data_IF_477379158172
#
_entry.id   IF_477379158172
#
_cell.length_a   1.000
_cell.length_b   1.000
_cell.length_c   1.000
_cell.angle_alpha   90.00
_cell.angle_beta   90.00
_cell.angle_gamma   90.00
#
_symmetry.space_group_name_H-M   'P 1'
#
loop_
_entity.id
_entity.type
_entity.pdbx_description
1 polymer ?
#
# COMPACT_ATOMS: atom_id res chain seq x y z
N UNK A 1 -64.92 47.91 -16.58
CA UNK A 1 -63.72 48.64 -16.37
C UNK A 1 -63.22 48.17 -14.80
N UNK A 2 -61.66 47.85 -14.30
CA UNK A 2 -61.07 47.17 -15.33
C UNK A 2 -60.55 45.64 -14.69
N UNK A 3 -60.65 44.10 -15.15
CA UNK A 3 -60.45 43.28 -14.52
C UNK A 3 -58.98 42.97 -14.96
N UNK A 4 -57.63 42.66 -14.35
CA UNK A 4 -56.43 42.89 -14.56
C UNK A 4 -56.10 41.68 -14.79
N UNK A 5 -55.89 41.45 -16.19
CA UNK A 5 -55.01 40.12 -16.48
C UNK A 5 -53.50 40.01 -16.08
N UNK A 6 -52.99 40.11 -15.24
CA UNK A 6 -51.74 39.86 -14.51
C UNK A 6 -51.39 38.37 -15.11
N UNK A 7 -50.03 38.46 -16.23
CA UNK A 7 -49.72 37.52 -17.27
C UNK A 7 -49.26 37.13 -16.06
N UNK A 8 -49.40 35.31 -16.06
CA UNK A 8 -48.52 33.94 -15.50
C UNK A 8 -46.67 34.03 -15.90
N UNK A 9 -46.10 34.48 -14.93
CA UNK A 9 -44.91 34.17 -15.01
C UNK A 9 -44.61 32.67 -15.21
N UNK A 10 -44.37 32.27 -16.18
CA UNK A 10 -43.80 31.12 -16.02
C UNK A 10 -42.46 30.92 -15.33
N UNK A 11 -41.92 30.74 -14.17
CA UNK A 11 -41.14 30.74 -13.63
C UNK A 11 -40.28 29.40 -14.66
N UNK A 12 -39.62 29.25 -15.47
CA UNK A 12 -38.89 28.32 -16.07
C UNK A 12 -37.71 28.10 -14.86
N UNK A 13 -37.73 26.70 -13.90
CA UNK A 13 -36.71 26.44 -13.26
C UNK A 13 -35.49 25.89 -14.02
N UNK A 14 -34.28 26.65 -14.34
CA UNK A 14 -33.05 26.14 -14.77
C UNK A 14 -32.44 25.02 -13.91
N UNK A 15 -32.89 23.94 -14.52
CA UNK A 15 -32.00 23.02 -13.92
C UNK A 15 -30.73 22.73 -13.37
N UNK A 16 -30.37 23.51 -12.11
CA UNK A 16 -28.92 23.22 -11.58
C UNK A 16 -28.37 21.93 -11.48
N UNK A 17 -27.71 21.68 -12.67
CA UNK A 17 -26.82 20.79 -12.84
C UNK A 17 -25.63 20.51 -11.71
N UNK A 18 -25.77 19.05 -11.16
CA UNK A 18 -24.90 18.77 -9.57
C UNK A 18 -23.38 19.09 -9.92
N UNK A 19 -22.61 19.81 -9.24
CA UNK A 19 -21.01 19.99 -9.56
C UNK A 19 -20.24 19.04 -9.32
N UNK A 20 -20.61 17.69 -8.82
CA UNK A 20 -20.07 16.52 -8.96
C UNK A 20 -20.07 15.55 -10.13
N UNK A 21 -20.25 16.52 -11.33
CA UNK A 21 -20.06 15.54 -12.84
C UNK A 21 -18.48 14.07 -12.46
N UNK A 22 -17.71 14.75 -11.87
CA UNK A 22 -16.48 14.43 -11.76
C UNK A 22 -16.25 13.26 -10.75
N UNK A 23 -17.23 13.04 -9.93
CA UNK A 23 -17.37 11.64 -9.13
C UNK A 23 -17.74 10.14 -9.90
N UNK A 24 -18.93 10.67 -10.83
CA UNK A 24 -19.24 9.47 -11.24
C UNK A 24 -18.73 8.65 -12.26
N UNK A 25 -17.69 9.91 -12.75
CA UNK A 25 -15.98 9.49 -14.27
C UNK A 25 -15.76 8.67 -13.37
N UNK A 26 -15.03 9.23 -12.49
CA UNK A 26 -13.78 8.67 -11.51
C UNK A 26 -14.36 7.32 -11.04
N UNK A 27 -15.35 7.11 -10.40
CA UNK A 27 -16.03 5.01 -10.15
C UNK A 27 -16.51 4.36 -10.80
N UNK A 28 -16.22 5.22 -12.43
CA UNK A 28 -16.79 3.47 -13.37
C UNK A 28 -15.07 3.25 -13.53
N UNK A 29 -14.46 4.16 -13.77
CA UNK A 29 -12.91 4.10 -14.27
C UNK A 29 -12.15 3.13 -13.42
N UNK A 30 -12.45 3.48 -11.78
CA UNK A 30 -11.56 2.64 -11.11
C UNK A 30 -12.73 0.86 -10.56
N UNK A 31 -13.72 0.61 -11.12
CA UNK A 31 -14.52 -0.46 -11.15
C UNK A 31 -13.86 -1.13 -12.27
N UNK A 32 -13.97 -0.81 -13.32
CA UNK A 32 -13.24 -1.24 -14.60
C UNK A 32 -12.12 -1.85 -14.76
N UNK A 33 -10.97 -1.61 -13.23
CA UNK A 33 -9.86 -2.41 -13.50
C UNK A 33 -10.18 -3.69 -12.60
N UNK A 34 -10.82 -4.54 -12.83
CA UNK A 34 -11.17 -5.73 -11.64
C UNK A 34 -10.23 -6.75 -12.30
N UNK A 35 -9.20 -7.66 -11.85
CA UNK A 35 -8.23 -8.40 -12.98
C UNK A 35 -8.97 -9.50 -12.45
N UNK A 36 -9.50 -10.15 -13.93
CA UNK A 36 -10.31 -11.61 -13.57
C UNK A 36 -9.50 -12.46 -12.82
N UNK A 37 -7.94 -12.58 -12.57
CA UNK A 37 -7.37 -13.31 -11.55
C UNK A 37 -6.27 -12.35 -10.31
N UNK A 38 -6.99 -11.89 -9.27
CA UNK A 38 -6.56 -10.65 -8.79
C UNK A 38 -5.17 -11.44 -8.07
N UNK A 39 -5.18 -12.53 -7.49
CA UNK A 39 -3.75 -13.58 -7.66
C UNK A 39 -2.46 -13.28 -7.65
N UNK A 40 -3.34 -14.02 -9.27
CA UNK A 40 -2.01 -13.94 -10.31
C UNK A 40 -1.31 -12.53 -10.78
N UNK A 41 -2.24 -11.80 -11.08
CA UNK A 41 -1.78 -10.26 -11.38
C UNK A 41 -0.99 -9.81 -9.14
N UNK A 42 -1.17 -10.15 -8.61
CA UNK A 42 -0.97 -9.84 -7.70
C UNK A 42 0.99 -10.54 -7.62
N UNK A 43 0.65 -11.50 -7.78
CA UNK A 43 2.00 -12.33 -7.86
C UNK A 43 3.13 -12.18 -9.16
N UNK A 44 2.23 -11.71 -10.31
CA UNK A 44 3.21 -10.87 -11.29
C UNK A 44 3.77 -9.39 -10.97
N UNK A 45 2.89 -8.63 -10.03
CA UNK A 45 3.25 -7.62 -9.56
C UNK A 45 4.66 -7.49 -9.01
N UNK A 46 4.61 -8.63 -7.75
CA UNK A 46 5.47 -9.02 -6.94
C UNK A 46 7.14 -9.36 -7.35
N UNK A 47 6.87 -10.60 -8.23
CA UNK A 47 7.96 -11.07 -9.21
C UNK A 47 8.56 -9.88 -10.13
N UNK A 48 7.56 -8.98 -10.42
CA UNK A 48 8.41 -7.92 -11.13
C UNK A 48 8.99 -6.68 -10.70
N UNK A 49 8.65 -6.72 -9.13
CA UNK A 49 9.11 -5.93 -8.30
C UNK A 49 10.65 -6.21 -8.00
N UNK A 50 10.49 -7.70 -7.61
CA UNK A 50 12.05 -8.50 -7.39
C UNK A 50 12.69 -8.60 -8.39
N UNK A 51 12.50 -8.76 -9.78
CA UNK A 51 13.27 -8.69 -10.77
C UNK A 51 13.83 -7.19 -10.94
N UNK A 52 13.29 -6.13 -11.14
CA UNK A 52 13.75 -4.52 -11.17
C UNK A 52 14.50 -4.66 -10.14
N UNK A 53 13.98 -4.86 -8.65
CA UNK A 53 14.67 -4.54 -7.64
C UNK A 53 16.38 -5.46 -7.24
N UNK A 54 16.36 -6.30 -8.25
CA UNK A 54 17.45 -7.36 -8.43
C UNK A 54 18.79 -6.72 -9.46
N UNK A 55 17.92 -6.27 -10.46
CA UNK A 55 18.65 -5.38 -11.58
C UNK A 55 19.02 -4.01 -11.54
N UNK A 56 18.38 -3.44 -10.40
CA UNK A 56 18.48 -2.22 -10.01
C UNK A 56 19.91 -2.17 -8.86
N UNK A 57 19.71 -3.15 -8.14
CA UNK A 57 20.70 -3.29 -7.00
C UNK A 57 21.36 -4.65 -7.21
N UNK A 58 22.35 -5.42 -8.19
CA UNK A 58 22.90 -6.31 -8.48
C UNK A 58 23.97 -7.05 -7.33
N UNK A 59 24.69 -5.61 -6.33
CA UNK A 59 25.05 -5.87 -5.05
C UNK A 59 24.20 -6.29 -3.94
N UNK A 60 22.72 -5.73 -3.87
CA UNK A 60 22.07 -6.55 -3.09
C UNK A 60 22.10 -8.16 -3.19
N UNK A 61 22.64 -8.93 -3.63
CA UNK A 61 22.81 -10.06 -3.68
C UNK A 61 24.33 -10.92 -3.34
N UNK A 62 25.10 -9.95 -3.57
CA UNK A 62 26.86 -10.22 -3.33
C UNK A 62 27.28 -9.66 -1.64
N UNK A 63 26.37 -8.41 -1.52
CA UNK A 63 26.22 -7.62 -0.12
C UNK A 63 25.26 -7.09 -0.02
N UNK A 64 24.45 -8.36 1.02
CA UNK A 64 23.32 -8.06 1.42
C UNK A 64 23.25 -7.45 2.67
N UNK A 65 22.25 -6.51 3.17
CA UNK A 65 22.41 -5.61 4.32
C UNK A 65 21.06 -5.37 4.99
N UNK A 66 20.92 -5.16 6.25
CA UNK A 66 19.71 -4.36 6.97
C UNK A 66 19.15 -3.70 6.36
N UNK A 67 18.11 -3.30 5.95
CA UNK A 67 17.15 -2.22 5.08
C UNK A 67 16.60 -1.48 6.27
N UNK A 68 16.88 -0.16 6.27
CA UNK A 68 16.92 1.02 7.56
C UNK A 68 18.03 0.87 8.68
N UNK A 69 17.66 1.64 9.26
CA UNK A 69 18.52 2.58 10.80
C UNK A 69 18.02 1.23 11.56
N UNK A 70 16.76 0.80 11.73
CA UNK A 70 15.63 0.34 12.43
C UNK A 70 15.97 -1.20 12.51
N UNK A 71 16.42 -1.66 11.24
CA UNK A 71 16.16 -3.13 10.81
C UNK A 71 16.94 -4.29 12.35
N UNK A 72 18.45 -3.43 12.45
CA UNK A 72 18.53 -4.14 13.73
C UNK A 72 17.97 -3.76 14.85
N UNK A 73 17.20 -3.05 15.13
CA UNK A 73 16.44 -2.96 16.67
C UNK A 73 15.44 -3.77 16.45
N UNK A 74 14.44 -4.08 15.36
CA UNK A 74 13.37 -5.15 14.78
C UNK A 74 13.86 -6.64 15.13
N UNK A 75 15.56 -6.81 14.57
CA UNK A 75 15.60 -7.95 14.79
C UNK A 75 16.73 -8.57 16.18
N UNK A 76 17.00 -7.29 16.84
CA UNK A 76 17.14 -7.73 18.23
C UNK A 76 16.12 -7.58 19.19
N UNK A 77 14.81 -7.14 18.70
CA UNK A 77 13.61 -7.57 19.98
C UNK A 77 12.66 -9.04 18.88
N UNK A 78 13.22 -9.69 18.12
CA UNK A 78 12.97 -10.50 17.43
C UNK A 78 13.61 -11.72 18.47
N UNK A 79 15.13 -11.60 18.31
CA UNK A 79 15.82 -12.57 19.11
C UNK A 79 15.69 -12.55 20.63
N UNK A 80 15.36 -11.11 21.51
CA UNK A 80 15.11 -11.46 22.47
C UNK A 80 13.69 -12.02 22.78
N UNK A 81 12.68 -11.39 22.41
CA UNK A 81 11.10 -11.53 22.96
C UNK A 81 10.04 -12.82 21.75
N UNK A 82 11.15 -13.20 20.53
CA UNK A 82 10.64 -13.86 20.19
C UNK A 82 9.43 -13.53 18.90
N UNK A 83 8.26 -14.86 19.36
CA UNK A 83 7.15 -13.70 18.40
C UNK A 83 6.09 -12.92 18.75
N UNK A 84 6.33 -12.69 20.18
CA UNK A 84 6.12 -11.56 21.25
C UNK A 84 6.67 -10.25 20.32
N UNK A 85 7.59 -9.99 19.53
CA UNK A 85 7.80 -8.80 19.03
C UNK A 85 7.31 -8.53 18.33
N UNK A 86 6.86 -9.21 17.56
CA UNK A 86 6.18 -8.89 16.11
C UNK A 86 4.56 -7.57 16.87
N UNK A 87 4.42 -7.87 17.86
CA UNK A 87 3.07 -6.34 18.62
C UNK A 87 3.75 -5.23 19.21
N UNK A 88 4.92 -5.93 19.55
CA UNK A 88 6.02 -4.17 20.27
C UNK A 88 5.85 -2.95 19.42
N UNK A 89 5.15 -2.03 19.77
CA UNK A 89 5.17 -1.01 19.81
C UNK A 89 6.80 -0.19 19.25
N UNK A 90 7.17 0.19 18.44
CA UNK A 90 8.20 1.32 18.29
C UNK A 90 7.92 2.68 17.46
N UNK A 91 8.90 3.33 18.06
CA UNK A 91 8.23 5.18 18.30
C UNK A 91 6.11 5.42 18.09
N UNK A 92 5.83 4.65 19.03
CA UNK A 92 4.43 4.86 19.15
C UNK A 92 3.31 4.06 18.02
N UNK A 93 3.78 3.31 16.93
CA UNK A 93 3.61 2.83 16.21
C UNK A 93 3.85 1.38 16.28
N UNK A 94 2.67 0.28 15.77
CA UNK A 94 3.05 -1.28 15.45
C UNK A 94 3.64 -1.19 14.11
N UNK A 95 5.20 -1.39 13.70
CA UNK A 95 5.89 -1.76 12.43
C UNK A 95 5.32 -3.30 12.32
N UNK A 96 4.68 -3.48 11.88
CA UNK A 96 3.69 -5.03 11.49
C UNK A 96 4.72 -5.56 10.56
N UNK A 97 5.36 -5.28 9.45
CA UNK A 97 5.59 -5.90 8.66
C UNK A 97 7.16 -5.50 8.44
N UNK A 98 7.80 -4.68 9.08
CA UNK A 98 9.54 -4.61 9.28
C UNK A 98 9.84 -5.69 10.49
N UNK A 99 8.53 -6.15 11.21
CA UNK A 99 8.48 -6.98 12.49
C UNK A 99 8.49 -8.64 11.83
N UNK A 100 7.68 -8.72 10.82
CA UNK A 100 7.39 -10.07 10.51
C UNK A 100 8.85 -10.47 9.26
N UNK A 101 9.50 -9.57 8.68
CA UNK A 101 10.23 -9.70 8.33
C UNK A 101 12.05 -10.02 9.05
N UNK A 102 11.79 -9.48 10.83
CA UNK A 102 12.56 -9.82 11.38
C UNK A 102 12.38 -11.11 12.20
N UNK A 103 11.33 -11.06 12.43
CA UNK A 103 10.84 -12.60 13.17
C UNK A 103 11.21 -13.79 11.94
N UNK A 104 11.08 -13.33 10.38
CA UNK A 104 11.39 -14.54 10.11
C UNK A 104 12.69 -14.51 9.58
N UNK A 105 13.82 -13.64 9.99
CA UNK A 105 14.59 -13.80 9.71
C UNK A 105 15.66 -14.58 11.06
N UNK A 106 14.97 -14.36 12.11
CA UNK A 106 15.47 -15.59 12.91
C UNK A 106 15.21 -17.13 12.90
N UNK A 107 14.62 -17.07 12.07
CA UNK A 107 14.29 -18.74 11.72
C UNK A 107 15.64 -19.22 11.26
N UNK A 108 16.26 -18.50 10.45
CA UNK A 108 17.24 -18.63 9.60
C UNK A 108 18.83 -18.75 10.31
N UNK A 109 19.76 -19.24 9.74
CA UNK A 109 21.55 -18.45 10.50
C UNK A 109 21.35 -17.06 10.53
N UNK A 110 21.78 -16.19 11.67
CA UNK A 110 22.49 -14.67 11.13
C UNK A 110 22.90 -14.14 10.04
N UNK A 111 23.78 -14.68 9.41
CA UNK A 111 24.36 -14.81 8.25
C UNK A 111 23.45 -14.38 7.32
N UNK A 112 22.27 -15.10 7.03
CA UNK A 112 20.95 -14.98 5.96
C UNK A 112 20.44 -13.72 6.46
N UNK A 113 19.88 -12.88 7.62
CA UNK A 113 19.28 -11.72 8.04
C UNK A 113 19.50 -10.91 6.63
N UNK A 114 20.99 -10.47 6.45
CA UNK A 114 20.60 -9.40 5.38
C UNK A 114 19.77 -9.87 4.31
N UNK A 115 19.98 -10.92 3.68
CA UNK A 115 19.18 -11.71 2.43
C UNK A 115 17.57 -11.29 2.09
N UNK A 116 17.46 -11.86 4.02
CA UNK A 116 16.12 -11.75 3.97
C UNK A 116 15.23 -10.77 4.20
N UNK A 117 16.06 -9.00 4.99
CA UNK A 117 15.58 -7.95 4.52
C UNK A 117 15.59 -7.59 3.77
N UNK A 118 16.65 -7.89 2.64
CA UNK A 118 17.01 -7.38 1.28
C UNK A 118 15.57 -7.84 -0.09
N UNK A 119 15.88 -9.50 0.43
CA UNK A 119 14.30 -9.81 -0.35
C UNK A 119 12.67 -9.30 -0.28
N UNK A 120 12.70 -8.77 0.93
CA UNK A 120 11.19 -8.40 1.47
C UNK A 120 11.22 -7.38 1.29
N UNK A 121 12.47 -6.05 0.74
CA UNK A 121 12.00 -4.79 0.83
C UNK A 121 12.16 -4.73 -0.20
N UNK A 122 11.65 -5.65 -1.28
CA UNK A 122 11.34 -4.89 -2.81
C UNK A 122 10.43 -4.86 -3.25
#
# INVERSE_FOLDING_TARGET
>A
MTADSGAAAETQTAKVQPVASWASTQSAALKQFQPTHPVATGILIGVVGLVLTLLRRPTAVTTPGLYAEDGVVFLLQSLSSGAGAIMDPYNGYIHLLPRLVAGLATLLPLSWTPVVFTLCSA
#
